data_IF_603476606099
#
_entry.id   IF_603476606099
#
_cell.length_a   1.000
_cell.length_b   1.000
_cell.length_c   1.000
_cell.angle_alpha   90.00
_cell.angle_beta   90.00
_cell.angle_gamma   90.00
#
_symmetry.space_group_name_H-M   'P 1'
#
loop_
_entity.id
_entity.type
_entity.pdbx_description
1 polymer ?
#
# COMPACT_ATOMS: atom_id res chain seq x y z
N UNK A 1 -33.76 -14.80 9.45
CA UNK A 1 -32.54 -14.92 10.32
C UNK A 1 -32.73 -15.33 11.65
N UNK A 2 -34.01 -15.56 12.17
CA UNK A 2 -33.89 -16.42 13.28
C UNK A 2 -33.57 -18.56 13.14
N UNK A 3 -33.38 -18.79 11.75
CA UNK A 3 -33.35 -20.23 11.28
C UNK A 3 -32.01 -19.96 11.13
N UNK A 4 -31.07 -19.29 11.12
CA UNK A 4 -29.59 -19.40 10.65
C UNK A 4 -28.93 -20.22 11.82
N UNK A 5 -28.73 -21.04 11.36
CA UNK A 5 -27.95 -22.40 12.32
C UNK A 5 -26.81 -22.73 12.37
N UNK A 6 -25.90 -23.42 12.57
CA UNK A 6 -24.18 -23.59 12.44
C UNK A 6 -23.80 -24.13 11.13
N UNK A 7 -24.85 -25.19 10.61
CA UNK A 7 -24.98 -25.73 9.44
C UNK A 7 -25.10 -25.10 8.22
N UNK A 8 -25.49 -23.92 8.11
CA UNK A 8 -25.96 -23.19 7.24
C UNK A 8 -24.80 -21.93 7.11
N UNK A 9 -24.28 -21.57 8.29
CA UNK A 9 -22.93 -20.81 7.88
C UNK A 9 -21.83 -21.60 7.65
N UNK A 10 -21.35 -23.04 8.23
CA UNK A 10 -20.25 -24.09 7.52
C UNK A 10 -20.79 -23.91 6.19
N UNK A 11 -22.16 -23.82 5.55
CA UNK A 11 -21.97 -24.03 4.14
C UNK A 11 -21.56 -23.23 3.27
N UNK A 12 -21.83 -22.16 4.09
CA UNK A 12 -21.28 -20.71 3.30
C UNK A 12 -19.81 -20.23 3.65
N UNK A 13 -18.92 -20.53 4.83
CA UNK A 13 -17.64 -20.16 4.84
C UNK A 13 -16.78 -21.43 4.14
N UNK A 14 -17.13 -22.72 4.55
CA UNK A 14 -16.41 -24.36 4.42
C UNK A 14 -15.21 -24.37 2.81
N UNK A 15 -16.39 -24.39 1.90
CA UNK A 15 -15.97 -24.34 0.91
C UNK A 15 -14.85 -23.52 0.03
N UNK A 16 -15.00 -22.36 0.76
CA UNK A 16 -13.67 -21.15 0.54
C UNK A 16 -12.58 -20.93 1.96
N UNK A 17 -13.07 -22.41 2.84
CA UNK A 17 -12.29 -21.94 4.32
C UNK A 17 -10.24 -21.82 3.76
N UNK A 18 -10.17 -23.09 3.15
CA UNK A 18 -8.66 -23.99 2.96
C UNK A 18 -8.28 -22.86 1.53
N UNK A 19 -9.07 -22.88 0.45
CA UNK A 19 -8.51 -22.00 -0.59
C UNK A 19 -8.39 -20.45 -0.31
N UNK A 20 -9.12 -20.15 0.50
CA UNK A 20 -9.40 -18.75 0.60
C UNK A 20 -9.68 -18.26 2.29
N UNK A 21 -8.37 -18.56 2.93
CA UNK A 21 -9.01 -18.68 4.24
C UNK A 21 -9.36 -16.85 4.59
N UNK A 22 -8.13 -16.05 4.09
CA UNK A 22 -8.90 -14.49 4.38
C UNK A 22 -10.36 -14.08 4.50
N UNK A 23 -10.84 -14.39 2.83
CA UNK A 23 -11.81 -13.96 2.57
C UNK A 23 -13.20 -15.02 3.02
N UNK A 24 -12.73 -15.85 3.87
CA UNK A 24 -13.78 -16.86 4.77
C UNK A 24 -13.82 -16.70 6.05
N UNK A 25 -12.65 -16.08 6.30
CA UNK A 25 -12.74 -15.47 7.57
C UNK A 25 -13.78 -14.16 7.97
N UNK A 26 -13.41 -13.53 6.77
CA UNK A 26 -14.31 -11.97 6.57
C UNK A 26 -15.80 -12.13 6.46
N UNK A 27 -15.80 -13.28 5.75
CA UNK A 27 -17.68 -13.57 5.27
C UNK A 27 -18.12 -14.07 6.66
N UNK A 28 -17.02 -15.23 7.59
CA UNK A 28 -17.47 -15.67 8.52
C UNK A 28 -18.28 -14.50 9.84
N UNK A 29 -17.08 -13.34 9.69
CA UNK A 29 -17.03 -12.38 10.48
C UNK A 29 -18.40 -11.25 10.32
N UNK A 30 -18.53 -11.14 9.50
CA UNK A 30 -19.89 -10.47 8.67
C UNK A 30 -21.33 -10.84 8.86
N UNK A 31 -21.20 -12.56 8.74
CA UNK A 31 -22.10 -12.99 9.48
C UNK A 31 -22.40 -12.48 10.77
N UNK A 32 -21.35 -13.27 11.77
CA UNK A 32 -21.46 -13.05 13.09
C UNK A 32 -22.17 -11.17 13.60
N UNK A 33 -21.53 -10.45 13.31
CA UNK A 33 -21.93 -8.86 12.78
C UNK A 33 -23.58 -8.66 12.94
N UNK A 34 -24.17 -9.38 11.88
CA UNK A 34 -25.33 -9.56 11.21
C UNK A 34 -26.13 -10.46 12.16
N UNK A 35 -25.73 -11.13 12.78
CA UNK A 35 -26.44 -12.22 13.42
C UNK A 35 -26.38 -11.48 14.33
N UNK A 36 -25.07 -11.31 15.43
CA UNK A 36 -25.46 -10.13 16.66
C UNK A 36 -26.20 -8.97 16.79
N UNK A 37 -26.58 -8.01 15.86
CA UNK A 37 -26.57 -7.47 15.41
C UNK A 37 -28.18 -8.11 15.55
N UNK A 38 -29.31 -8.64 14.54
CA UNK A 38 -29.94 -9.44 15.06
C UNK A 38 -30.92 -9.86 16.28
N UNK A 39 -30.10 -10.47 17.26
CA UNK A 39 -30.02 -10.95 18.30
C UNK A 39 -30.23 -9.20 19.36
N UNK A 40 -29.72 -8.67 19.19
CA UNK A 40 -29.78 -7.63 19.82
C UNK A 40 -30.87 -6.27 19.42
N UNK A 41 -31.95 -7.23 18.23
CA UNK A 41 -33.13 -6.58 18.22
C UNK A 41 -33.99 -7.42 18.10
N UNK A 42 -33.76 -8.53 18.94
CA UNK A 42 -34.81 -9.46 19.49
C UNK A 42 -35.54 -10.14 18.32
N UNK A 43 -34.48 -10.27 16.71
CA UNK A 43 -35.19 -11.20 15.84
C UNK A 43 -34.95 -12.48 15.59
N UNK A 44 -33.74 -12.78 16.55
CA UNK A 44 -33.23 -14.47 17.05
C UNK A 44 -33.02 -14.07 18.41
N UNK A 45 -33.09 -15.55 18.63
CA UNK A 45 -33.28 -16.48 19.99
C UNK A 45 -31.45 -16.79 19.97
N UNK A 46 -30.71 -17.40 21.21
CA UNK A 46 -30.03 -18.06 21.37
C UNK A 46 -28.53 -17.58 21.40
N UNK A 47 -27.78 -18.76 20.87
CA UNK A 47 -26.32 -18.03 20.75
C UNK A 47 -25.95 -17.99 19.30
N UNK A 48 -24.92 -17.23 18.88
CA UNK A 48 -24.46 -16.91 17.73
C UNK A 48 -24.05 -17.67 16.60
N UNK A 49 -24.56 -18.44 16.06
CA UNK A 49 -24.07 -19.85 14.93
C UNK A 49 -22.82 -19.34 14.15
N UNK A 50 -22.10 -18.36 14.30
CA UNK A 50 -21.26 -17.94 13.37
C UNK A 50 -19.86 -17.26 14.37
N UNK A 51 -20.15 -17.33 15.65
CA UNK A 51 -19.05 -16.93 16.74
C UNK A 51 -17.94 -18.20 16.22
N UNK A 52 -16.92 -17.62 16.59
CA UNK A 52 -15.68 -18.17 16.49
C UNK A 52 -15.08 -19.09 17.94
N UNK A 53 -15.02 -18.39 18.65
CA UNK A 53 -14.47 -18.62 20.03
C UNK A 53 -15.51 -19.46 21.15
N UNK A 54 -14.92 -20.09 20.99
CA UNK A 54 -16.09 -21.49 21.39
C UNK A 54 -16.90 -21.97 20.93
N UNK A 55 -16.88 -21.85 19.66
CA UNK A 55 -17.56 -22.43 18.51
C UNK A 55 -17.28 -22.90 17.17
N UNK A 56 -17.07 -22.29 16.39
CA UNK A 56 -16.61 -22.56 15.23
C UNK A 56 -15.04 -22.92 15.01
N UNK A 57 -13.95 -22.36 16.33
CA UNK A 57 -13.11 -22.99 16.26
C UNK A 57 -12.78 -24.41 16.16
N UNK A 58 -14.06 -25.25 16.95
CA UNK A 58 -13.72 -26.68 17.57
C UNK A 58 -14.48 -27.32 15.73
N UNK A 59 -14.38 -26.90 15.25
CA UNK A 59 -15.09 -27.57 13.62
C UNK A 59 -14.09 -26.92 12.28
N UNK A 60 -13.76 -25.73 12.23
CA UNK A 60 -12.72 -24.93 11.21
C UNK A 60 -11.02 -25.28 11.65
N UNK A 61 -10.22 -25.64 11.28
CA UNK A 61 -9.27 -25.07 10.91
C UNK A 61 -8.49 -23.93 11.16
N UNK A 62 -7.40 -23.62 12.03
CA UNK A 62 -7.51 -22.22 12.43
C UNK A 62 -6.74 -21.77 11.43
N UNK A 63 -6.95 -20.44 10.59
CA UNK A 63 -6.28 -19.80 9.72
C UNK A 63 -4.90 -19.40 9.63
N UNK A 64 -4.04 -19.81 10.60
CA UNK A 64 -2.66 -19.54 10.67
C UNK A 64 -1.88 -20.72 10.31
N UNK A 65 -2.62 -22.14 10.79
CA UNK A 65 -2.30 -23.46 9.85
C UNK A 65 -2.45 -23.28 8.19
N UNK A 66 -3.38 -22.66 7.57
CA UNK A 66 -3.68 -22.75 6.53
C UNK A 66 -3.09 -22.15 5.57
N UNK A 67 -2.52 -20.68 5.98
CA UNK A 67 -2.08 -19.93 5.16
C UNK A 67 -0.92 -19.20 5.70
N UNK A 68 0.58 -19.15 5.20
CA UNK A 68 1.47 -18.11 5.81
C UNK A 68 1.28 -16.78 4.89
N UNK A 69 1.21 -15.86 6.01
CA UNK A 69 0.58 -14.39 5.20
C UNK A 69 1.66 -13.97 4.20
N UNK A 70 1.00 -14.00 2.96
CA UNK A 70 1.66 -14.00 1.77
C UNK A 70 1.76 -12.11 1.40
N UNK A 71 2.83 -11.71 1.70
CA UNK A 71 3.55 -10.57 1.39
C UNK A 71 3.17 -10.12 0.23
N UNK A 72 3.09 -8.57 -0.03
CA UNK A 72 2.46 -8.25 -1.52
C UNK A 72 4.01 -8.75 -2.28
N UNK A 73 3.82 -8.97 -3.59
CA UNK A 73 5.22 -9.05 -4.18
C UNK A 73 5.61 -7.61 -4.64
N UNK A 74 7.10 -7.32 -4.26
CA UNK A 74 7.52 -6.04 -4.52
C UNK A 74 8.65 -6.08 -5.17
N UNK A 75 9.06 -5.23 -6.07
CA UNK A 75 10.78 -5.32 -6.55
C UNK A 75 11.47 -5.28 -5.90
N UNK A 76 12.78 -5.49 -5.63
CA UNK A 76 14.13 -5.94 -5.14
C UNK A 76 14.71 -4.32 -5.44
N UNK A 77 14.66 -3.38 -4.19
CA UNK A 77 15.60 -2.01 -4.79
C UNK A 77 16.46 -1.89 -5.28
N UNK A 78 17.19 -2.42 -5.48
CA UNK A 78 18.45 -2.38 -6.15
C UNK A 78 18.16 -1.99 -7.86
N UNK A 79 16.52 -2.81 -8.45
CA UNK A 79 16.27 -2.78 -9.29
C UNK A 79 15.29 -1.56 -9.51
N UNK A 80 15.45 -0.66 -8.94
CA UNK A 80 14.24 0.58 -8.70
C UNK A 80 15.02 1.37 -9.69
N UNK A 81 15.65 1.92 -10.00
CA UNK A 81 16.70 2.96 -10.90
C UNK A 81 16.26 2.23 -12.32
N UNK A 82 16.42 0.82 -12.87
CA UNK A 82 16.29 0.49 -14.18
C UNK A 82 14.38 0.35 -14.35
N UNK A 83 13.74 -0.02 -13.75
CA UNK A 83 12.19 0.00 -13.73
C UNK A 83 11.48 1.29 -13.44
N UNK A 84 12.44 2.74 -13.00
CA UNK A 84 11.75 3.68 -13.16
C UNK A 84 12.47 4.16 -14.44
N UNK A 85 13.12 4.16 -15.01
CA UNK A 85 13.69 4.46 -16.86
C UNK A 85 12.91 3.85 -17.53
N UNK A 86 12.39 2.68 -17.29
CA UNK A 86 11.68 2.11 -18.14
C UNK A 86 9.41 2.79 -17.90
N UNK A 87 9.80 3.00 -16.65
CA UNK A 87 8.15 3.43 -16.20
C UNK A 87 8.53 4.98 -16.56
N UNK A 88 9.14 5.86 -16.86
CA UNK A 88 9.34 7.22 -17.78
C UNK A 88 9.15 7.01 -19.45
N UNK A 89 9.68 5.96 -19.59
CA UNK A 89 9.50 6.51 -21.40
C UNK A 89 7.86 6.05 -21.81
N UNK A 90 6.87 6.12 -20.64
CA UNK A 90 5.31 6.08 -20.77
C UNK A 90 5.08 7.54 -20.58
N UNK A 91 4.19 7.70 -21.03
CA UNK A 91 3.94 9.35 -20.78
C UNK A 91 2.20 9.07 -20.53
N UNK A 92 1.73 8.09 -20.56
CA UNK A 92 0.02 7.65 -20.29
C UNK A 92 -0.19 8.50 -18.54
N UNK A 93 -1.60 8.20 -18.30
CA UNK A 93 -1.99 8.94 -16.79
C UNK A 93 -1.57 7.79 -15.86
N UNK A 94 -1.58 6.38 -15.89
CA UNK A 94 -1.65 5.52 -15.44
C UNK A 94 0.08 5.61 -14.76
N UNK A 95 0.88 5.92 -15.75
CA UNK A 95 2.84 5.56 -15.83
C UNK A 95 2.86 6.98 -14.81
N UNK A 96 2.43 8.18 -14.81
CA UNK A 96 2.51 9.12 -14.24
C UNK A 96 1.87 8.98 -12.77
N UNK A 97 0.81 8.60 -12.65
CA UNK A 97 0.29 8.03 -11.13
C UNK A 97 1.06 7.16 -10.47
N UNK A 98 1.62 5.83 -11.33
CA UNK A 98 2.17 4.93 -10.92
C UNK A 98 3.99 5.67 -10.22
N UNK A 99 4.21 6.23 -11.13
CA UNK A 99 5.54 6.83 -10.94
C UNK A 99 5.71 7.83 -9.35
N UNK A 100 4.34 9.06 -9.64
CA UNK A 100 4.07 9.46 -8.40
C UNK A 100 3.66 8.74 -6.83
N UNK A 101 3.23 7.36 -7.40
CA UNK A 101 3.32 6.63 -5.97
C UNK A 101 4.34 5.88 -5.44
N UNK A 102 5.04 5.60 -6.48
CA UNK A 102 6.59 5.19 -5.77
C UNK A 102 7.31 6.22 -5.00
N UNK A 103 7.39 7.66 -5.66
CA UNK A 103 8.28 8.83 -5.29
C UNK A 103 7.44 9.35 -3.91
N UNK A 104 6.22 9.45 -3.72
CA UNK A 104 5.49 9.81 -2.24
C UNK A 104 5.57 8.34 -1.59
N UNK A 105 5.98 6.99 -1.86
CA UNK A 105 6.05 5.84 -0.85
C UNK A 105 4.05 5.86 -0.71
N UNK A 106 3.29 6.65 -1.09
CA UNK A 106 1.79 6.84 -0.45
C UNK A 106 1.05 5.17 -1.11
N UNK A 107 -0.53 5.04 -0.17
CA UNK A 107 -1.18 4.24 -0.87
C UNK A 107 -1.40 4.10 -1.88
N UNK A 108 -1.79 2.98 -2.73
CA UNK A 108 -2.87 3.46 -4.01
C UNK A 108 -4.04 3.72 -4.03
N UNK A 109 -4.70 3.68 -3.03
CA UNK A 109 -6.08 4.58 -3.24
C UNK A 109 -5.66 6.10 -2.43
N UNK A 110 -4.57 6.35 -1.90
CA UNK A 110 -4.32 7.83 -1.50
C UNK A 110 -4.13 8.38 -2.64
N UNK A 111 -3.19 7.66 -4.08
CA UNK A 111 -2.52 8.96 -5.25
C UNK A 111 -3.82 8.34 -6.01
N UNK A 112 -4.74 7.49 -6.06
CA UNK A 112 -5.45 7.38 -6.89
C UNK A 112 -6.92 8.67 -6.92
N UNK A 113 -6.87 9.10 -5.36
CA UNK A 113 -7.65 9.58 -5.04
C UNK A 113 -7.42 11.08 -4.42
N UNK A 114 -6.00 11.45 -5.38
CA UNK A 114 -5.53 12.80 -5.07
C UNK A 114 -6.09 13.62 -5.36
N UNK A 115 -6.56 15.16 -4.98
CA UNK A 115 -7.30 15.95 -5.89
C UNK A 115 -6.45 17.26 -5.25
N UNK A 116 -6.43 18.15 -6.81
CA UNK A 116 -5.83 19.25 -6.89
C UNK A 116 -5.76 20.13 -5.50
N UNK A 117 -6.61 20.59 -4.59
CA UNK A 117 -7.38 20.93 -3.45
C UNK A 117 -6.08 20.69 -2.08
N UNK A 118 -5.62 19.42 -2.12
CA UNK A 118 -4.58 18.89 -1.32
C UNK A 118 -3.10 19.07 -1.92
N UNK A 119 -2.85 19.65 -2.62
CA UNK A 119 -1.17 19.88 -3.42
C UNK A 119 -1.01 21.65 -3.04
N UNK A 120 0.14 21.58 -2.57
CA UNK A 120 0.78 23.30 -2.30
C UNK A 120 2.05 22.60 -2.98
N UNK A 121 2.30 23.02 -4.66
CA UNK A 121 3.24 22.95 -5.74
C UNK A 121 4.36 23.95 -5.12
N UNK A 122 3.95 25.08 -4.63
CA UNK A 122 5.04 26.04 -3.92
C UNK A 122 5.93 25.66 -2.85
N UNK A 123 4.89 25.17 -1.91
CA UNK A 123 5.57 24.66 -0.72
C UNK A 123 6.23 23.14 -1.05
N UNK A 124 5.83 22.72 -1.63
CA UNK A 124 6.29 21.40 -2.45
C UNK A 124 5.75 20.25 -1.10
N UNK A 125 4.49 20.03 -1.40
CA UNK A 125 3.46 19.35 0.11
C UNK A 125 2.28 19.09 -0.86
N UNK A 126 1.60 17.56 -0.37
CA UNK A 126 0.49 17.10 -0.11
C UNK A 126 0.27 16.54 0.66
N UNK A 127 -1.36 17.15 1.00
CA UNK A 127 -1.47 17.05 2.52
C UNK A 127 -2.89 16.17 2.41
N UNK A 128 -3.25 15.00 2.49
CA UNK A 128 -3.87 13.81 2.80
C UNK A 128 -5.24 14.64 3.85
N UNK A 129 -6.62 14.54 3.76
CA UNK A 129 -6.52 15.01 4.96
C UNK A 129 -7.53 13.32 5.55
N UNK A 130 -7.91 13.65 6.57
CA UNK A 130 -8.02 12.48 7.71
C UNK A 130 -8.99 11.33 7.43
N UNK A 131 -9.84 11.82 6.82
CA UNK A 131 -11.50 11.16 6.37
C UNK A 131 -10.71 10.04 5.24
N UNK A 132 -9.59 10.38 4.41
CA UNK A 132 -8.67 9.52 3.11
C UNK A 132 -7.78 8.51 3.88
N UNK A 133 -7.16 9.03 5.29
CA UNK A 133 -6.48 8.06 5.66
C UNK A 133 -6.66 6.93 6.58
N UNK A 134 -6.11 5.98 6.75
CA UNK A 134 -6.64 4.87 7.73
C UNK A 134 -6.65 4.99 8.83
N UNK A 135 -5.57 5.84 8.95
CA UNK A 135 -5.72 6.14 10.65
C UNK A 135 -6.41 7.22 11.23
N UNK A 136 -7.35 7.97 10.23
CA UNK A 136 -8.24 9.11 10.80
C UNK A 136 -7.44 10.01 11.14
N UNK A 137 -6.10 10.37 10.72
CA UNK A 137 -5.27 11.66 10.78
C UNK A 137 -4.68 12.38 9.56
N UNK A 138 -4.88 12.99 8.99
CA UNK A 138 -3.80 14.63 8.22
C UNK A 138 -2.72 13.77 7.83
N UNK A 139 -2.45 13.66 6.65
CA UNK A 139 -0.78 13.16 6.39
C UNK A 139 -0.42 13.98 5.78
N UNK A 140 0.75 14.88 5.86
CA UNK A 140 1.90 15.64 4.68
C UNK A 140 2.88 15.02 4.37
N UNK A 141 3.00 14.93 3.07
CA UNK A 141 3.74 14.11 2.19
C UNK A 141 4.95 15.26 1.06
N UNK A 142 5.86 15.40 1.28
CA UNK A 142 7.02 15.91 1.40
C UNK A 142 7.35 15.57 -0.53
N UNK A 143 7.16 16.65 -1.19
CA UNK A 143 7.18 16.16 -2.75
C UNK A 143 8.65 16.21 -3.00
N UNK A 144 9.12 15.16 -4.16
CA UNK A 144 10.85 15.96 -4.54
C UNK A 144 10.17 16.49 -5.36
N UNK A 145 11.24 17.02 -6.51
CA UNK A 145 11.59 17.69 -7.83
C UNK A 145 10.93 16.73 -8.52
N UNK A 146 11.05 15.65 -8.79
CA UNK A 146 10.68 15.22 -9.74
C UNK A 146 9.15 14.79 -9.62
N UNK A 147 8.46 14.64 -8.84
CA UNK A 147 7.26 14.64 -8.06
C UNK A 147 6.25 15.57 -8.40
N UNK A 148 6.97 17.07 -8.33
CA UNK A 148 6.56 18.80 -8.53
C UNK A 148 6.46 18.24 -10.23
N UNK A 149 7.29 17.65 -10.76
CA UNK A 149 7.35 17.67 -12.13
C UNK A 149 5.96 17.20 -12.86
N UNK A 150 5.83 15.80 -12.22
CA UNK A 150 4.90 15.04 -12.81
C UNK A 150 3.25 15.63 -12.10
N UNK A 151 2.96 16.13 -11.27
CA UNK A 151 2.17 17.24 -11.46
C UNK A 151 1.84 18.60 -12.03
N UNK A 152 3.21 18.54 -12.59
CA UNK A 152 2.79 20.13 -13.49
C UNK A 152 2.78 19.92 -14.98
N UNK A 153 2.90 18.24 -15.27
CA UNK A 153 2.62 17.72 -16.40
C UNK A 153 1.00 16.88 -16.39
N UNK A 154 0.28 16.98 -15.34
CA UNK A 154 -1.07 16.59 -15.21
C UNK A 154 -1.55 17.55 -15.05
N UNK A 155 -1.19 18.61 -14.75
CA UNK A 155 -1.96 19.79 -14.66
C UNK A 155 -2.34 20.20 -16.22
N UNK A 156 -1.68 19.93 -17.18
CA UNK A 156 -2.29 20.40 -18.18
C UNK A 156 -3.76 19.44 -19.16
N UNK A 157 -4.19 18.05 -17.92
CA UNK A 157 -5.04 17.51 -18.37
C UNK A 157 -6.08 18.06 -17.32
N UNK A 158 -6.24 19.02 -16.50
CA UNK A 158 -7.11 19.71 -15.83
C UNK A 158 -6.38 20.10 -14.49
N UNK A 159 -7.12 21.31 -13.96
CA UNK A 159 -6.46 22.04 -12.57
C UNK A 159 -7.32 21.66 -11.49
N UNK A 160 -8.38 20.87 -12.00
CA UNK A 160 -9.70 20.65 -10.93
C UNK A 160 -9.85 18.93 -10.47
N UNK A 161 -10.30 18.61 -9.30
CA UNK A 161 -10.87 17.41 -9.12
C UNK A 161 -9.45 16.63 -8.58
N UNK A 162 -9.70 15.29 -9.29
CA UNK A 162 -8.44 14.27 -9.81
C UNK A 162 -7.16 15.12 -10.06
N UNK A 163 -5.86 14.55 -9.77
CA UNK A 163 -4.93 14.80 -10.20
C UNK A 163 -4.66 13.94 -11.64
N UNK A 164 -4.83 12.46 -10.89
CA UNK A 164 -4.48 11.30 -11.91
C UNK A 164 -6.32 10.95 -12.42
N UNK A 165 -6.75 11.61 -13.06
CA UNK A 165 -8.26 11.57 -13.92
C UNK A 165 -8.42 9.94 -14.48
N UNK A 166 -9.39 9.64 -14.78
CA UNK A 166 -9.73 8.46 -15.04
C UNK A 166 -10.47 8.57 -16.68
N UNK A 167 -11.04 7.68 -17.36
CA UNK A 167 -11.62 7.44 -18.95
C UNK A 167 -12.91 8.12 -18.40
N UNK A 168 -13.75 8.05 -17.43
CA UNK A 168 -14.86 8.77 -16.96
C UNK A 168 -15.09 10.14 -16.60
N UNK A 169 -15.55 11.05 -17.04
CA UNK A 169 -15.23 12.20 -16.56
C UNK A 169 -16.00 12.47 -15.36
N UNK A 170 -14.92 13.49 -14.50
CA UNK A 170 -14.81 13.53 -13.08
C UNK A 170 -14.80 12.06 -12.12
N UNK A 171 -14.21 11.22 -12.73
CA UNK A 171 -13.73 9.76 -12.09
C UNK A 171 -12.18 9.72 -11.52
N UNK A 172 -11.43 9.26 -10.59
CA UNK A 172 -10.09 9.15 -10.48
C UNK A 172 -10.04 8.09 -11.81
N UNK A 173 -8.23 7.59 -11.29
CA UNK A 173 -8.35 6.01 -12.24
C UNK A 173 -8.69 4.87 -11.53
N UNK A 174 -8.69 4.15 -12.21
CA UNK A 174 -9.07 3.02 -11.23
C UNK A 174 -8.37 2.20 -10.65
N UNK A 175 -8.21 1.24 -9.60
CA UNK A 175 -7.36 0.29 -8.77
C UNK A 175 -7.08 -0.74 -10.05
N UNK A 176 -7.73 -0.77 -11.14
CA UNK A 176 -6.95 -1.80 -11.74
C UNK A 176 -6.04 -1.17 -12.83
N UNK A 177 -5.90 0.46 -13.30
CA UNK A 177 -5.05 0.80 -14.04
C UNK A 177 -3.59 0.45 -13.34
N UNK A 178 -3.00 0.70 -12.40
CA UNK A 178 -1.75 0.49 -12.29
C UNK A 178 -1.11 -1.03 -12.25
N UNK A 179 -2.41 -2.20 -11.88
CA UNK A 179 -1.76 -3.42 -11.96
C UNK A 179 -2.13 -3.72 -13.83
N UNK A 180 -2.89 -3.50 -14.23
CA UNK A 180 -2.52 -3.26 -15.77
C UNK A 180 -1.29 -2.68 -16.74
N UNK A 181 -1.20 -1.20 -16.08
CA UNK A 181 0.27 -0.90 -16.62
C UNK A 181 1.63 -1.56 -16.18
N UNK A 182 1.80 -2.73 -14.83
CA UNK A 182 2.45 -3.34 -14.75
C UNK A 182 2.22 -4.60 -15.68
N UNK A 183 1.25 -5.06 -15.81
CA UNK A 183 1.32 -5.94 -17.01
C UNK A 183 1.99 -5.77 -18.11
N UNK A 184 1.38 -4.35 -18.66
CA UNK A 184 1.71 -4.16 -19.86
C UNK A 184 3.05 -3.82 -19.61
N UNK A 185 3.74 -3.87 -19.03
CA UNK A 185 5.27 -3.50 -18.92
C UNK A 185 5.89 -4.79 -18.63
N UNK A 186 4.93 -5.79 -18.62
CA UNK A 186 5.72 -7.25 -18.17
C UNK A 186 6.47 -7.66 -16.56
N UNK A 187 5.56 -7.03 -15.54
CA UNK A 187 5.32 -7.18 -14.48
C UNK A 187 4.94 -7.44 -13.64
N UNK A 188 3.77 -8.65 -14.42
CA UNK A 188 2.79 -9.11 -13.16
C UNK A 188 3.49 -10.28 -12.08
N UNK A 189 4.21 -10.25 -11.89
CA UNK A 189 4.97 -11.01 -10.50
C UNK A 189 4.84 -9.69 -9.29
N UNK A 190 4.83 -8.23 -9.71
CA UNK A 190 4.46 -7.09 -8.74
C UNK A 190 3.33 -6.71 -8.75
N UNK A 191 2.88 -5.84 -7.19
CA UNK A 191 1.83 -4.90 -7.61
C UNK A 191 2.12 -3.24 -7.21
N UNK A 192 1.31 -2.79 -6.91
CA UNK A 192 1.41 -1.44 -7.12
C UNK A 192 1.65 -0.89 -5.29
N UNK A 193 1.05 -1.75 -4.43
CA UNK A 193 1.23 -2.17 -3.22
C UNK A 193 3.02 -2.59 -2.91
N UNK A 194 3.06 -3.19 -3.62
CA UNK A 194 4.44 -3.72 -3.05
C UNK A 194 5.74 -2.79 -3.24
N UNK A 195 5.45 -1.20 -3.89
CA UNK A 195 7.16 -0.58 -3.95
C UNK A 195 6.35 -0.16 -3.01
N UNK A 196 5.84 0.26 -1.94
CA UNK A 196 5.86 0.68 -0.61
C UNK A 196 6.86 -0.47 0.42
N UNK A 197 6.79 -1.34 0.26
CA UNK A 197 7.32 -2.97 0.59
C UNK A 197 9.04 -2.55 0.37
N UNK A 198 9.02 -2.42 -0.88
CA UNK A 198 10.51 -1.89 -1.90
C UNK A 198 10.95 0.02 -1.38
N UNK A 199 10.46 0.74 -0.81
CA UNK A 199 10.96 1.88 -0.04
C UNK A 199 11.26 1.54 1.15
N UNK A 200 10.66 0.71 2.03
CA UNK A 200 10.72 0.37 3.51
C UNK A 200 12.32 -0.44 3.59
N UNK A 201 12.24 -1.40 2.26
CA UNK A 201 13.38 -1.95 2.41
C UNK A 201 14.76 -1.55 2.12
N UNK A 202 14.94 -0.06 1.39
CA UNK A 202 15.88 0.39 1.06
C UNK A 202 16.46 1.31 1.95
N UNK A 203 15.15 2.07 2.55
CA UNK A 203 15.53 2.92 3.93
C UNK A 203 16.14 2.21 4.47
N UNK A 204 16.09 0.90 5.10
CA UNK A 204 16.57 0.13 6.09
C UNK A 204 17.77 -0.56 5.91
N UNK A 205 17.96 -0.38 4.70
CA UNK A 205 19.32 -1.70 4.17
C UNK A 205 20.23 -0.45 3.39
N UNK A 206 19.92 0.45 2.69
CA UNK A 206 20.76 1.77 2.03
C UNK A 206 21.08 3.23 2.66
N UNK A 207 20.05 3.09 4.02
CA UNK A 207 20.28 4.31 4.47
C UNK A 207 20.69 4.35 6.31
N UNK A 208 20.50 5.48 6.35
CA UNK A 208 21.09 5.51 7.89
C UNK A 208 19.79 6.20 8.16
N UNK A 209 18.85 6.73 7.49
CA UNK A 209 17.38 7.13 8.47
C UNK A 209 16.81 6.47 9.76
N UNK A 210 16.57 7.17 10.43
CA UNK A 210 16.34 6.12 12.10
C UNK A 210 14.71 5.89 11.52
N UNK A 211 14.39 4.74 12.17
CA UNK A 211 13.55 3.74 11.87
C UNK A 211 11.79 4.96 12.00
N UNK A 212 12.22 5.49 12.69
CA UNK A 212 10.77 6.61 12.90
C UNK A 212 10.33 7.78 11.95
N UNK A 213 11.59 7.89 11.03
CA UNK A 213 10.96 8.60 10.04
C UNK A 213 10.87 7.99 9.02
N UNK A 214 11.20 6.60 8.74
CA UNK A 214 10.49 5.51 7.64
C UNK A 214 8.95 5.23 7.87
N UNK A 215 8.92 5.26 9.42
CA UNK A 215 7.54 4.47 9.98
C UNK A 215 6.37 5.69 9.51
N UNK A 216 7.09 7.13 9.94
CA UNK A 216 5.99 8.42 9.29
C UNK A 216 6.21 8.41 8.05
N UNK A 217 7.36 8.14 7.19
CA UNK A 217 7.02 8.85 5.51
C UNK A 217 5.76 8.03 5.30
N UNK A 218 5.47 6.36 5.74
CA UNK A 218 4.83 5.39 5.13
C UNK A 218 3.52 5.80 6.09
N UNK A 219 3.22 7.15 6.55
CA UNK A 219 1.92 6.84 7.55
C UNK A 219 1.36 5.98 8.24
N UNK A 220 2.40 4.82 9.20
CA UNK A 220 2.25 3.98 9.88
C UNK A 220 2.10 4.53 11.55
N UNK A 221 0.73 3.65 11.84
CA UNK A 221 0.35 3.95 13.35
C UNK A 221 1.15 3.70 14.21
N UNK A 222 1.82 4.48 15.23
CA UNK A 222 2.93 3.86 16.19
C UNK A 222 2.62 2.73 16.99
N UNK A 223 2.88 1.68 17.17
CA UNK A 223 1.87 0.57 17.85
C UNK A 223 2.07 0.88 19.50
N UNK A 224 3.40 1.10 19.77
CA UNK A 224 3.92 1.73 21.33
C UNK A 224 2.89 2.86 21.42
N UNK A 225 1.67 3.04 22.62
CA UNK A 225 1.28 4.13 23.18
C UNK A 225 2.19 4.86 23.43
N UNK A 226 3.13 5.23 24.57
CA UNK A 226 4.24 5.69 25.19
C UNK A 226 4.72 6.36 24.04
N UNK A 227 5.36 5.53 23.39
CA UNK A 227 6.07 6.40 22.08
C UNK A 227 4.94 7.37 21.51
N UNK A 228 3.87 7.20 20.91
CA UNK A 228 2.79 7.44 20.38
C UNK A 228 2.35 9.29 21.18
N UNK A 229 2.53 8.93 22.91
CA UNK A 229 2.11 10.14 23.23
C UNK A 229 3.17 11.53 23.20
N UNK A 230 4.92 10.87 23.54
CA UNK A 230 5.50 11.73 23.42
C UNK A 230 6.07 12.81 21.87
N UNK A 231 5.79 11.98 20.70
CA UNK A 231 5.87 12.32 19.45
C UNK A 231 4.81 13.46 19.55
N UNK A 232 5.51 14.56 19.15
CA UNK A 232 4.45 15.91 19.21
C UNK A 232 4.57 16.44 17.63
N UNK A 233 6.04 15.99 16.83
CA UNK A 233 5.41 16.21 15.44
C UNK A 233 5.33 14.98 14.53
N UNK A 234 5.62 15.85 13.35
CA UNK A 234 5.72 14.68 11.70
C UNK A 234 6.49 14.21 11.28
N UNK A 235 7.60 14.57 11.84
CA UNK A 235 9.30 14.79 11.40
C UNK A 235 9.09 15.23 9.62
N UNK A 236 8.29 16.04 9.43
CA UNK A 236 8.01 16.53 8.20
C UNK A 236 9.70 17.16 7.56
N UNK A 237 10.76 17.44 7.64
CA UNK A 237 12.09 17.93 7.32
C UNK A 237 13.05 16.86 6.95
N UNK A 238 12.68 15.77 7.87
CA UNK A 238 13.19 14.78 8.11
C UNK A 238 13.06 13.57 6.35
N UNK A 239 11.92 13.56 6.62
CA UNK A 239 10.98 12.96 5.57
C UNK A 239 11.22 13.98 4.14
N UNK A 240 11.23 15.10 4.33
CA UNK A 240 11.92 15.68 3.08
C UNK A 240 12.73 15.37 2.72
N UNK A 241 14.13 15.42 2.99
CA UNK A 241 15.65 14.98 2.92
C UNK A 241 15.37 13.50 2.18
N UNK A 242 14.49 12.33 3.54
CA UNK A 242 14.27 10.69 2.71
C UNK A 242 13.87 11.29 1.57
N UNK A 243 12.75 11.37 1.35
CA UNK A 243 12.03 11.07 0.02
C UNK A 243 12.85 11.79 -1.29
N UNK A 244 13.57 13.44 -0.85
CA UNK A 244 14.54 13.64 -1.96
C UNK A 244 15.58 12.13 -2.38
N UNK A 245 16.26 11.71 -1.19
CA UNK A 245 17.16 10.67 -1.80
C UNK A 245 16.78 9.40 -2.48
N UNK A 246 15.49 9.22 -2.29
CA UNK A 246 14.48 7.96 -2.77
C UNK A 246 13.81 8.33 -4.09
N UNK A 247 14.03 9.97 -4.23
CA UNK A 247 13.46 10.10 -6.01
C UNK A 247 14.90 10.14 -7.02
N UNK A 248 16.30 10.35 -6.22
CA UNK A 248 17.63 10.44 -6.65
C UNK A 248 17.97 9.07 -7.21
N UNK A 249 18.06 8.63 -5.79
CA UNK A 249 18.04 6.84 -6.04
C UNK A 249 17.36 6.34 -7.10
N UNK A 250 16.22 6.15 -7.16
CA UNK A 250 15.45 6.13 -8.28
C UNK A 250 15.58 6.50 -9.62
N UNK A 251 16.53 7.68 -9.88
CA UNK A 251 16.64 8.25 -11.44
C UNK A 251 17.83 7.97 -11.54
N UNK A 252 18.92 7.28 -10.46
CA UNK A 252 20.21 7.06 -10.64
C UNK A 252 20.31 5.92 -12.54
N UNK A 253 21.51 6.18 -13.17
CA UNK A 253 21.42 5.72 -14.48
C UNK A 253 21.83 4.25 -13.89
N UNK A 254 21.23 3.50 -15.04
CA UNK A 254 21.23 1.81 -14.88
C UNK A 254 22.70 1.64 -15.14
N UNK A 255 23.06 0.95 -14.15
CA UNK A 255 24.84 1.05 -14.34
C UNK A 255 24.85 -0.72 -14.74
N UNK A 256 25.45 -0.61 -15.99
CA UNK A 256 25.59 -2.13 -16.69
C UNK A 256 26.94 -3.22 -15.69
N UNK A 257 27.34 -2.52 -14.65
CA UNK A 257 27.79 -3.51 -14.09
C UNK A 257 27.14 -4.76 -13.48
N UNK A 258 26.88 -5.66 -14.12
CA UNK A 258 26.77 -6.89 -14.29
C UNK A 258 28.15 -7.38 -13.39
N UNK A 259 28.14 -7.60 -12.09
CA UNK A 259 29.20 -7.96 -11.57
C UNK A 259 30.46 -8.86 -12.32
N UNK A 260 31.90 -8.84 -12.90
CA UNK A 260 32.39 -9.65 -12.97
C UNK A 260 32.86 -9.93 -12.01
N UNK A 261 32.99 -11.42 -11.59
CA UNK A 261 33.66 -11.91 -10.45
C UNK A 261 34.81 -11.95 -11.17
N UNK A 262 36.33 -11.06 -10.42
CA UNK A 262 37.66 -11.12 -10.32
C UNK A 262 37.73 -12.11 -9.51
N UNK A 263 38.26 -13.59 -10.17
CA UNK A 263 38.81 -14.35 -8.80
C UNK A 263 40.29 -13.68 -8.40
N UNK A 264 40.09 -13.50 -7.39
CA UNK A 264 41.81 -13.11 -6.91
C UNK A 264 42.56 -14.20 -7.10
N UNK A 265 42.91 -14.55 -7.75
CA UNK A 265 44.59 -15.29 -8.26
C UNK A 265 45.17 -15.66 -6.63
N UNK A 266 45.15 -16.56 -5.99
CA UNK A 266 46.33 -16.59 -4.66
C UNK A 266 47.28 -16.97 -5.59
N UNK A 267 47.94 -15.79 -5.20
CA UNK A 267 49.51 -16.08 -5.67
C UNK A 267 50.24 -17.11 -4.42
N UNK A 268 49.94 -18.60 -4.98
CA UNK A 268 51.13 -19.15 -4.29
C UNK A 268 52.64 -19.22 -4.31
N UNK A 269 53.23 -19.42 -3.42
CA UNK A 269 54.57 -19.43 -3.37
C UNK A 269 55.26 -20.79 -3.35
#
# INVERSE_FOLDING_TARGET
>A
IAEINTDLVLAAVEPIWTQKPETATRVRQRIEKVLDYAKSRDLRAGENPARWRGHLENLLPERRKLAAVKHHNALPWPKMPAFTAALRERTSVDARGLEFLILTAARTGEVLGATWDEIDLEAGVWTIPGERIKAGKEHRVPLSPRAIEILSEMRTFGATGYVFPGRRKGSPLSNMALLKLLERMGRSDITAHGFRSTFRTWASEATGYPHEVCEAALAHTISNAVERAYRRGDLFEKRRRMMADWADFCAQPVSEREGTVVPLRSEGA
#
